data_IF_017769074438
#
_entry.id   IF_017769074438
#
_cell.length_a   1.000
_cell.length_b   1.000
_cell.length_c   1.000
_cell.angle_alpha   90.00
_cell.angle_beta   90.00
_cell.angle_gamma   90.00
#
_symmetry.space_group_name_H-M   'P 1'
#
loop_
_entity.id
_entity.type
_entity.pdbx_description
1 polymer ?
#
# COMPACT_ATOMS: atom_id res chain seq x y z
N UNK A 1 9.52 2.56 -7.06
CA UNK A 1 8.21 2.23 -7.03
C UNK A 1 7.07 3.83 -7.07
N UNK A 2 6.82 4.26 -7.44
CA UNK A 2 5.72 5.44 -7.07
C UNK A 2 4.15 4.96 -7.25
N UNK A 3 4.04 5.04 -5.94
CA UNK A 3 2.22 5.26 -5.84
C UNK A 3 1.70 6.29 -5.71
N UNK A 4 0.25 6.22 -6.53
CA UNK A 4 -0.69 7.40 -6.27
C UNK A 4 -1.90 7.60 -5.50
N UNK A 5 -2.38 8.35 -5.14
CA UNK A 5 -3.84 8.48 -4.52
C UNK A 5 -4.85 7.49 -5.12
N UNK A 6 -5.43 6.49 -4.67
CA UNK A 6 -7.18 5.44 -5.30
C UNK A 6 -5.62 4.43 -5.64
N UNK A 7 -4.49 4.35 -6.07
CA UNK A 7 -4.51 3.13 -6.13
C UNK A 7 -4.19 1.90 -4.93
N UNK A 8 -3.90 0.76 -5.17
CA UNK A 8 -3.81 -0.04 -4.10
C UNK A 8 -2.86 -0.84 -3.46
N UNK A 9 -2.60 -1.04 -3.04
CA UNK A 9 -1.20 -2.01 -2.50
C UNK A 9 -1.51 -3.19 -1.65
N UNK A 10 -0.59 -4.26 -2.08
CA UNK A 10 -0.73 -5.61 -1.82
C UNK A 10 1.01 -5.81 -1.18
N UNK A 11 1.10 -6.40 0.15
CA UNK A 11 2.16 -6.24 0.82
C UNK A 11 2.17 -7.72 0.61
N UNK A 12 2.88 -8.49 -0.15
CA UNK A 12 3.04 -10.16 0.32
C UNK A 12 3.78 -10.05 0.91
N UNK A 13 3.73 -11.38 2.53
CA UNK A 13 4.22 -11.37 3.61
C UNK A 13 5.36 -12.57 2.94
N UNK A 14 6.73 -12.14 3.40
CA UNK A 14 7.68 -13.44 2.74
C UNK A 14 7.40 -14.63 3.43
N UNK A 15 6.57 -14.96 4.32
CA UNK A 15 6.46 -15.77 5.12
C UNK A 15 4.78 -16.73 4.91
N UNK A 16 4.48 -17.68 4.79
CA UNK A 16 3.49 -18.56 4.90
C UNK A 16 2.62 -18.33 6.18
N UNK A 17 1.74 -17.69 5.92
CA UNK A 17 0.81 -17.03 7.35
C UNK A 17 0.81 -15.85 7.77
N UNK A 18 1.83 -15.14 6.96
CA UNK A 18 1.88 -13.51 7.24
C UNK A 18 0.63 -13.13 6.34
N UNK A 19 -0.54 -12.38 7.09
CA UNK A 19 -1.76 -11.87 6.63
C UNK A 19 -1.22 -11.52 5.15
N UNK A 20 -1.30 -11.22 4.22
CA UNK A 20 -1.42 -10.20 3.19
C UNK A 20 -2.16 -9.34 3.34
N UNK A 21 -1.83 -8.36 3.31
CA UNK A 21 -2.53 -6.65 3.29
C UNK A 21 -2.47 -6.15 2.54
N UNK A 22 -4.07 -6.14 1.99
CA UNK A 22 -4.31 -5.09 0.73
C UNK A 22 -5.21 -4.40 1.23
N UNK A 23 -4.64 -2.88 0.81
CA UNK A 23 -5.17 -1.49 1.46
C UNK A 23 -5.71 -0.66 0.13
N UNK A 24 -6.52 0.37 -0.04
CA UNK A 24 -6.70 1.17 -0.84
C UNK A 24 -5.53 2.79 -0.10
N UNK A 25 -4.87 3.12 -1.30
CA UNK A 25 -3.35 4.35 -0.59
C UNK A 25 -4.63 5.54 -0.65
N UNK A 26 -4.76 6.05 0.51
CA UNK A 26 -5.68 7.62 0.51
C UNK A 26 -4.60 8.97 0.32
N UNK A 27 -3.09 8.76 0.66
CA UNK A 27 -2.07 9.57 0.62
C UNK A 27 -0.99 8.92 0.28
N UNK A 28 -0.20 9.82 -0.30
CA UNK A 28 1.09 9.07 -0.43
C UNK A 28 2.08 10.51 0.01
N UNK A 29 2.78 10.25 1.52
CA UNK A 29 3.44 10.83 2.13
C UNK A 29 4.60 11.74 1.78
N UNK A 30 5.36 10.41 1.16
CA UNK A 30 6.56 10.59 0.74
C UNK A 30 6.97 11.20 -0.81
N UNK A 31 7.83 12.48 -0.78
CA UNK A 31 8.46 12.66 -2.14
C UNK A 31 8.24 12.00 -3.21
N UNK A 32 8.01 12.45 -4.18
CA UNK A 32 7.78 11.85 -5.66
C UNK A 32 7.41 10.25 -5.57
N UNK A 33 6.55 10.14 -4.71
CA UNK A 33 5.65 9.01 -5.03
C UNK A 33 6.39 8.22 -3.93
N UNK A 34 7.25 8.06 -3.14
CA UNK A 34 7.69 7.53 -1.80
C UNK A 34 7.27 7.40 -0.48
N UNK A 35 7.51 6.40 -0.20
CA UNK A 35 7.01 6.01 1.41
C UNK A 35 7.14 7.18 2.71
N UNK A 36 6.30 6.81 3.13
CA UNK A 36 4.81 7.06 3.45
C UNK A 36 3.80 6.71 2.67
N UNK A 37 3.02 5.67 2.74
CA UNK A 37 1.57 5.73 2.26
C UNK A 37 0.57 5.45 3.48
N UNK A 38 -0.26 6.07 3.45
CA UNK A 38 -1.75 6.39 4.10
C UNK A 38 -2.75 5.26 3.20
N UNK A 39 -2.80 4.35 3.46
CA UNK A 39 -4.09 3.00 3.45
C UNK A 39 -5.12 3.09 4.12
N UNK A 40 -6.17 2.87 3.48
CA UNK A 40 -7.28 1.94 4.08
C UNK A 40 -7.38 0.82 3.78
N UNK A 41 -7.26 0.35 5.09
CA UNK A 41 -7.98 -1.19 4.80
C UNK A 41 -9.32 -1.65 4.54
N UNK A 42 -9.97 -3.10 4.30
CA UNK A 42 -11.26 -2.98 4.33
C UNK A 42 -12.17 -3.22 5.51
N UNK A 43 -11.30 -3.23 6.70
CA UNK A 43 -11.94 -3.40 7.63
C UNK A 43 -12.35 -2.11 8.14
N UNK A 44 -12.08 -0.62 7.40
CA UNK A 44 -11.90 0.90 7.41
C UNK A 44 -10.89 1.00 8.76
N UNK A 45 -10.15 0.45 8.76
CA UNK A 45 -9.26 1.40 9.67
C UNK A 45 -8.05 1.73 8.89
N UNK A 46 -7.55 3.30 9.14
CA UNK A 46 -6.43 3.51 8.27
C UNK A 46 -5.14 3.68 9.04
N UNK A 47 -3.86 3.13 7.76
CA UNK A 47 -2.77 3.12 8.82
C UNK A 47 -1.60 3.55 7.54
N UNK A 48 -0.56 3.87 8.11
CA UNK A 48 0.72 4.42 7.37
C UNK A 48 1.17 2.94 7.55
N UNK A 49 1.82 2.41 5.77
CA UNK A 49 2.00 1.88 5.47
C UNK A 49 4.11 2.17 4.69
N UNK A 50 4.62 1.50 5.27
CA UNK A 50 5.76 1.65 4.71
C UNK A 50 6.78 0.63 3.60
N UNK A 51 6.65 0.48 2.37
CA UNK A 51 6.28 -0.39 1.59
C UNK A 51 8.14 -1.22 1.50
N UNK A 52 8.34 -2.30 1.09
CA UNK A 52 9.50 -2.73 1.40
C UNK A 52 9.97 -3.71 -0.08
N UNK A 53 11.14 -4.21 -0.53
CA UNK A 53 11.07 -4.93 -1.52
C UNK A 53 10.03 -5.73 -2.30
N UNK A 54 9.17 -6.23 -1.20
CA UNK A 54 8.43 -7.24 -1.51
C UNK A 54 6.94 -6.69 -1.66
N UNK A 55 6.65 -5.49 -1.85
CA UNK A 55 5.23 -4.48 -1.88
C UNK A 55 5.19 -4.37 -3.61
N UNK A 56 3.72 -4.62 -3.83
CA UNK A 56 3.22 -4.57 -4.97
C UNK A 56 2.27 -3.60 -4.97
N UNK A 57 2.26 -1.93 -6.42
CA UNK A 57 0.89 -1.37 -5.88
C UNK A 57 0.55 -1.34 -7.19
N UNK A 58 -1.00 -1.80 -7.41
CA UNK A 58 -1.58 -2.32 -8.28
C UNK A 58 -2.42 -0.86 -8.35
N UNK A 59 -2.47 -0.26 -9.72
CA UNK A 59 -2.59 1.08 -10.37
C UNK A 59 -4.02 0.10 -11.04
N UNK A 60 -4.89 1.18 -10.08
CA UNK A 60 -6.41 0.95 -10.88
C UNK A 60 -6.46 1.84 -12.08
N UNK A 61 -6.32 0.98 -13.62
CA UNK A 61 -6.54 1.43 -14.77
C UNK A 61 -7.85 1.67 -14.96
N UNK A 62 -8.90 2.84 -14.95
CA UNK A 62 -9.74 3.32 -15.18
C UNK A 62 -9.54 3.83 -17.00
#
# INVERSE_FOLDING_TARGET
MQATVGDEIHVHGRTVGSAERHGEILEVRGEHGAPPYLVRFADGHEGLVFPGPDCEVQTRAE
#
